data_IF_472020359301
#
_entry.id   IF_472020359301
#
_cell.length_a   1.000
_cell.length_b   1.000
_cell.length_c   1.000
_cell.angle_alpha   90.00
_cell.angle_beta   90.00
_cell.angle_gamma   90.00
#
_symmetry.space_group_name_H-M   'P 1'
#
loop_
_entity.id
_entity.type
_entity.pdbx_description
1 polymer ?
#
# COMPACT_ATOMS: atom_id res chain seq x y z
N UNK A 1 -26.92 -28.78 -23.49
CA UNK A 1 -27.42 -27.81 -22.21
C UNK A 1 -26.68 -28.63 -21.28
N UNK A 2 -25.54 -27.93 -20.78
CA UNK A 2 -24.50 -28.55 -19.69
C UNK A 2 -24.90 -27.80 -18.41
N UNK A 3 -25.19 -28.75 -17.31
CA UNK A 3 -25.12 -28.18 -15.84
C UNK A 3 -23.69 -27.34 -15.45
N UNK A 4 -23.45 -26.62 -14.83
CA UNK A 4 -21.96 -26.56 -13.40
C UNK A 4 -21.03 -26.02 -14.15
N UNK A 5 -20.76 -24.94 -13.02
CA UNK A 5 -19.91 -24.67 -12.56
C UNK A 5 -20.29 -23.00 -11.73
N UNK A 6 -20.51 -23.49 -10.03
CA UNK A 6 -20.53 -22.55 -9.06
C UNK A 6 -19.25 -22.62 -8.62
N UNK A 7 -18.78 -21.10 -8.77
CA UNK A 7 -17.41 -21.15 -7.65
C UNK A 7 -16.31 -19.94 -8.18
N UNK A 8 -15.40 -19.10 -7.56
CA UNK A 8 -15.73 -19.16 -5.56
C UNK A 8 -15.81 -18.19 -5.10
N UNK A 9 -16.71 -18.39 -4.01
CA UNK A 9 -17.25 -17.39 -2.95
C UNK A 9 -15.62 -16.74 -3.00
N UNK A 10 -15.61 -15.38 -2.41
CA UNK A 10 -14.52 -14.52 -1.65
C UNK A 10 -14.60 -15.30 -0.22
N UNK A 11 -13.68 -16.50 0.11
CA UNK A 11 -13.33 -16.90 1.46
C UNK A 11 -12.51 -15.98 2.03
N UNK A 12 -12.91 -15.38 2.94
CA UNK A 12 -12.26 -14.36 4.54
C UNK A 12 -11.20 -14.95 4.37
N UNK A 13 -9.96 -14.85 3.84
CA UNK A 13 -8.61 -15.39 4.60
C UNK A 13 -8.16 -14.31 5.38
N UNK A 14 -8.16 -14.37 6.75
CA UNK A 14 -7.97 -13.27 7.52
C UNK A 14 -6.29 -13.52 7.45
N UNK A 15 -6.16 -12.49 6.66
CA UNK A 15 -4.48 -12.19 6.77
C UNK A 15 -4.08 -12.36 8.15
N UNK A 16 -3.70 -13.38 9.22
CA UNK A 16 -3.37 -13.48 10.47
C UNK A 16 -1.69 -13.08 9.80
N UNK A 17 -1.59 -11.20 9.62
CA UNK A 17 -0.06 -11.32 9.84
C UNK A 17 0.56 -12.00 11.24
N UNK A 18 1.43 -13.00 10.60
CA UNK A 18 2.24 -14.32 11.37
C UNK A 18 3.11 -13.37 12.36
N UNK A 19 3.77 -12.22 12.07
CA UNK A 19 4.46 -11.35 13.53
C UNK A 19 4.46 -10.74 14.53
N UNK A 20 2.83 -10.91 14.56
CA UNK A 20 1.75 -10.02 15.81
C UNK A 20 2.37 -11.17 17.11
N UNK A 21 1.96 -12.26 16.59
CA UNK A 21 1.54 -13.71 17.67
C UNK A 21 3.06 -14.38 18.06
N UNK A 22 4.09 -13.99 16.90
CA UNK A 22 5.62 -14.84 17.12
C UNK A 22 6.06 -13.99 18.49
N UNK A 23 5.84 -12.59 18.51
CA UNK A 23 6.23 -11.89 19.67
C UNK A 23 6.25 -11.74 20.81
N UNK A 24 5.00 -12.03 21.00
CA UNK A 24 4.02 -12.59 22.20
C UNK A 24 4.79 -13.97 22.59
N UNK A 25 4.41 -14.82 21.63
CA UNK A 25 5.45 -15.98 22.01
C UNK A 25 6.87 -15.89 22.66
N UNK A 26 7.73 -15.55 21.71
CA UNK A 26 8.96 -14.94 22.20
C UNK A 26 8.90 -14.69 23.39
N UNK A 27 8.48 -13.42 23.95
CA UNK A 27 8.56 -12.56 25.04
C UNK A 27 8.23 -13.24 26.41
N UNK A 28 6.98 -14.71 25.92
CA UNK A 28 6.35 -15.37 26.84
C UNK A 28 8.12 -16.42 27.62
N UNK A 29 8.28 -17.15 26.10
CA UNK A 29 9.92 -17.85 26.17
C UNK A 29 10.80 -17.27 27.16
N UNK A 30 10.97 -15.92 26.99
CA UNK A 30 11.91 -14.72 26.86
C UNK A 30 11.16 -14.91 29.00
N UNK A 31 10.19 -14.60 29.45
CA UNK A 31 9.66 -14.67 30.96
C UNK A 31 9.58 -15.71 31.53
N UNK A 32 9.51 -16.96 30.90
CA UNK A 32 9.62 -18.22 31.65
C UNK A 32 11.15 -18.35 31.64
N UNK A 33 12.44 -18.32 31.38
CA UNK A 33 13.31 -17.99 31.63
C UNK A 33 14.08 -17.15 32.09
N UNK A 34 13.76 -15.87 32.10
CA UNK A 34 13.52 -15.71 33.69
C UNK A 34 13.20 -15.65 34.84
N UNK A 35 12.36 -16.75 35.15
CA UNK A 35 11.47 -17.42 35.89
C UNK A 35 12.51 -18.06 36.64
N UNK A 36 13.54 -18.88 35.92
CA UNK A 36 14.21 -20.02 36.24
C UNK A 36 15.68 -20.08 36.01
N UNK A 37 16.51 -19.05 35.72
CA UNK A 37 17.55 -18.74 36.04
C UNK A 37 18.24 -18.13 37.40
N UNK A 38 19.31 -19.22 37.53
CA UNK A 38 20.28 -19.06 38.62
C UNK A 38 20.98 -17.63 38.70
N UNK A 39 21.12 -16.53 39.56
CA UNK A 39 21.47 -15.63 39.58
C UNK A 39 23.01 -15.01 38.84
N UNK A 40 23.73 -16.09 38.67
CA UNK A 40 25.37 -15.78 38.78
C UNK A 40 25.39 -15.92 37.26
N UNK A 41 24.82 -16.09 35.98
CA UNK A 41 25.03 -15.96 34.89
C UNK A 41 23.94 -15.24 33.90
N UNK A 42 23.60 -13.67 33.80
CA UNK A 42 23.00 -13.56 33.00
C UNK A 42 23.25 -12.30 31.71
N UNK A 43 24.40 -13.09 31.32
CA UNK A 43 25.18 -11.94 30.18
C UNK A 43 25.42 -12.68 28.49
N UNK A 44 24.47 -13.44 28.09
CA UNK A 44 24.46 -13.99 27.07
C UNK A 44 22.68 -13.69 26.44
N UNK A 45 22.15 -13.98 26.90
CA UNK A 45 20.83 -13.70 26.69
C UNK A 45 20.61 -12.27 26.04
N UNK A 46 21.15 -11.00 26.41
CA UNK A 46 20.63 -9.79 26.55
C UNK A 46 21.05 -9.15 24.77
N UNK A 47 22.57 -9.88 24.58
CA UNK A 47 22.94 -9.19 23.25
C UNK A 47 21.83 -9.31 21.88
N UNK A 48 21.08 -10.76 21.89
CA UNK A 48 20.47 -11.46 20.76
C UNK A 48 19.41 -10.75 20.91
N UNK A 49 18.79 -10.82 22.26
CA UNK A 49 17.13 -10.19 22.19
C UNK A 49 17.02 -8.40 22.64
N UNK A 50 18.84 -7.34 22.40
CA UNK A 50 18.77 -6.43 21.84
C UNK A 50 18.89 -6.06 20.13
N UNK A 51 19.29 -7.29 19.61
CA UNK A 51 19.59 -7.60 18.10
C UNK A 51 18.16 -7.33 17.45
N UNK A 52 17.66 -8.76 18.23
CA UNK A 52 16.36 -8.77 17.65
C UNK A 52 15.20 -7.49 17.85
N UNK A 53 15.25 -6.77 18.83
CA UNK A 53 14.15 -5.52 19.11
C UNK A 53 14.41 -4.62 17.62
N UNK A 54 16.12 -4.71 17.55
CA UNK A 54 16.56 -3.38 16.46
C UNK A 54 15.93 -3.72 15.12
N UNK A 55 16.00 -5.46 14.76
CA UNK A 55 15.12 -6.19 13.58
C UNK A 55 13.98 -6.06 13.60
N UNK A 56 13.08 -6.14 14.65
CA UNK A 56 11.54 -6.38 15.05
C UNK A 56 11.62 -4.52 14.33
N UNK A 57 11.79 -3.70 15.34
CA UNK A 57 11.66 -2.03 14.95
C UNK A 57 11.81 -1.70 13.49
N UNK A 58 12.86 -2.58 12.88
CA UNK A 58 13.06 -2.39 11.11
C UNK A 58 11.88 -2.96 10.32
N UNK A 59 11.52 -4.09 10.77
CA UNK A 59 10.51 -4.50 9.98
C UNK A 59 8.97 -3.71 10.11
N UNK A 60 9.08 -3.44 11.57
CA UNK A 60 7.83 -2.60 11.35
C UNK A 60 7.75 -1.05 11.19
N UNK A 61 9.28 -0.87 11.23
CA UNK A 61 8.87 0.29 10.27
C UNK A 61 8.58 0.21 8.61
N UNK A 62 9.32 -0.85 7.89
CA UNK A 62 9.01 -1.42 6.76
C UNK A 62 7.79 -1.81 6.21
N UNK A 63 6.90 -2.43 7.94
CA UNK A 63 5.61 -2.29 7.47
C UNK A 63 4.38 -1.33 7.33
N UNK A 64 4.89 -0.20 8.32
CA UNK A 64 4.46 1.32 8.10
C UNK A 64 4.76 1.64 7.10
N UNK A 65 5.83 1.51 6.05
CA UNK A 65 6.19 2.54 4.88
C UNK A 65 5.08 1.76 3.98
N UNK A 66 4.89 0.02 4.00
CA UNK A 66 4.10 -0.59 3.18
C UNK A 66 2.62 -0.21 3.20
N UNK A 67 2.14 0.18 4.21
CA UNK A 67 0.93 0.82 4.60
C UNK A 67 0.65 2.12 3.99
N UNK A 68 1.59 2.82 4.33
CA UNK A 68 2.09 4.44 3.89
C UNK A 68 1.71 4.46 2.36
N UNK A 69 2.42 3.96 1.48
CA UNK A 69 2.02 3.63 0.22
C UNK A 69 0.87 3.21 -0.56
N UNK A 70 0.26 1.91 0.58
CA UNK A 70 -0.74 1.53 -0.18
C UNK A 70 -2.03 2.74 0.15
N UNK A 71 -1.93 3.23 1.01
CA UNK A 71 -2.57 5.02 1.48
C UNK A 71 -2.41 5.39 0.46
N UNK A 72 -1.52 5.99 -0.07
CA UNK A 72 -1.11 6.92 -1.16
C UNK A 72 -1.64 6.50 -2.47
N UNK A 73 -1.88 5.08 -2.49
CA UNK A 73 -2.56 4.31 -3.72
C UNK A 73 -3.71 4.71 -4.18
N UNK A 74 -4.65 4.37 -2.30
CA UNK A 74 -5.94 4.39 -2.24
C UNK A 74 -6.52 6.02 -2.16
N UNK A 75 -5.61 6.95 -2.29
CA UNK A 75 -5.75 8.37 -1.54
C UNK A 75 -5.81 8.96 -3.83
N UNK A 76 -4.96 8.46 -4.02
CA UNK A 76 -4.74 8.93 -5.53
C UNK A 76 -5.57 8.36 -5.99
N UNK A 77 -5.84 7.00 -6.00
CA UNK A 77 -7.46 6.57 -6.87
C UNK A 77 -8.81 7.42 -6.75
N UNK A 78 -8.86 7.94 -5.28
CA UNK A 78 -9.79 8.66 -5.18
C UNK A 78 -10.06 10.01 -5.34
N UNK A 79 -9.04 10.72 -5.41
CA UNK A 79 -9.11 11.79 -6.44
C UNK A 79 -9.20 11.86 -7.67
N UNK A 80 -8.07 10.95 -8.46
CA UNK A 80 -8.67 10.34 -9.90
C UNK A 80 -9.88 10.32 -10.46
N UNK A 81 -10.63 9.15 -9.32
CA UNK A 81 -12.25 8.93 -9.97
C UNK A 81 -12.98 10.37 -9.54
N UNK A 82 -13.06 10.99 -8.74
CA UNK A 82 -13.59 12.85 -8.16
C UNK A 82 -13.37 13.42 -9.76
N UNK A 83 -12.19 13.32 -10.58
CA UNK A 83 -12.29 13.76 -11.71
C UNK A 83 -12.35 13.27 -13.07
N UNK A 84 -12.90 12.08 -12.84
CA UNK A 84 -13.99 11.26 -14.31
C UNK A 84 -15.02 12.25 -14.72
N UNK A 85 -14.66 12.81 -16.37
CA UNK A 85 -15.69 13.45 -16.79
C UNK A 85 -15.90 15.05 -16.63
N UNK A 86 -14.87 15.87 -15.25
CA UNK A 86 -14.24 16.83 -15.12
C UNK A 86 -13.55 17.26 -16.50
N UNK A 87 -13.34 18.67 -16.82
CA UNK A 87 -12.59 19.19 -17.59
C UNK A 87 -11.56 19.97 -16.95
N UNK A 88 -10.13 19.34 -16.80
CA UNK A 88 -8.82 19.61 -16.26
C UNK A 88 -7.60 19.89 -17.61
N UNK A 89 -7.23 21.37 -16.78
CA UNK A 89 -5.96 21.57 -17.26
C UNK A 89 -4.51 21.05 -16.82
N UNK A 90 -3.69 19.64 -17.61
CA UNK A 90 -3.23 19.36 -17.36
C UNK A 90 -1.56 20.01 -18.07
N UNK A 91 -0.68 19.59 -17.63
CA UNK A 91 0.91 20.12 -18.01
C UNK A 91 1.62 19.46 -18.65
N UNK A 92 1.17 19.66 -20.38
CA UNK A 92 2.15 18.45 -20.89
C UNK A 92 3.37 18.69 -20.96
N UNK A 93 4.13 17.78 -21.89
CA UNK A 93 6.03 18.44 -22.57
C UNK A 93 6.21 20.18 -23.20
N UNK A 94 5.16 20.39 -23.99
CA UNK A 94 5.26 21.42 -24.63
C UNK A 94 3.85 22.75 -24.46
N UNK A 95 3.15 22.32 -22.98
CA UNK A 95 2.60 23.53 -22.87
C UNK A 95 1.08 22.79 -22.10
N UNK A 96 0.14 23.19 -21.54
CA UNK A 96 -1.09 23.40 -20.83
C UNK A 96 -1.78 22.58 -21.83
N UNK A 97 -2.52 21.29 -21.64
CA UNK A 97 -3.32 20.87 -22.70
C UNK A 97 -4.47 20.85 -21.75
N UNK A 98 -5.46 21.25 -22.06
CA UNK A 98 -6.77 21.24 -21.38
C UNK A 98 -8.02 19.90 -22.27
N UNK A 99 -8.50 19.53 -21.43
CA UNK A 99 -9.71 18.40 -21.91
C UNK A 99 -10.35 17.62 -20.95
N UNK A 100 -11.28 16.78 -21.06
CA UNK A 100 -12.32 15.89 -20.40
C UNK A 100 -11.67 14.74 -19.95
N UNK A 101 -11.20 14.58 -19.14
CA UNK A 101 -11.07 12.89 -18.29
C UNK A 101 -12.26 11.91 -18.67
N UNK A 102 -11.77 11.47 -19.23
CA UNK A 102 -12.87 9.76 -20.17
C UNK A 102 -12.39 8.48 -19.73
N UNK A 103 -11.62 8.57 -19.16
CA UNK A 103 -10.88 7.11 -18.46
C UNK A 103 -9.86 6.79 -17.05
N UNK A 104 -10.44 6.37 -16.57
CA UNK A 104 -9.09 5.91 -15.91
C UNK A 104 -8.47 4.41 -15.78
N UNK A 105 -7.49 4.06 -15.43
CA UNK A 105 -6.38 3.12 -15.44
C UNK A 105 -5.39 2.69 -14.84
N UNK A 106 -5.36 1.71 -14.00
CA UNK A 106 -4.71 1.34 -12.92
C UNK A 106 -3.41 0.38 -13.48
N UNK A 107 -2.18 0.70 -13.19
CA UNK A 107 -0.96 0.05 -14.21
C UNK A 107 0.14 0.10 -12.83
N UNK A 108 0.51 -0.45 -12.06
CA UNK A 108 1.25 -1.11 -11.57
C UNK A 108 1.48 -0.52 -10.29
N UNK A 109 -0.11 -0.45 -9.48
CA UNK A 109 -0.46 0.37 -8.35
C UNK A 109 -0.73 1.96 -8.48
N UNK A 110 -0.28 2.70 -9.54
CA UNK A 110 -0.57 3.97 -9.75
C UNK A 110 -2.30 4.01 -10.36
N UNK A 111 -2.40 5.03 -9.93
CA UNK A 111 -3.76 5.86 -11.29
C UNK A 111 -3.35 6.45 -12.03
N UNK A 112 -3.67 6.13 -13.07
CA UNK A 112 -3.76 6.98 -14.26
C UNK A 112 -4.82 7.22 -15.30
N UNK A 113 -4.83 8.32 -15.26
CA UNK A 113 -6.29 9.65 -15.99
C UNK A 113 -5.75 9.19 -18.08
N UNK A 114 -7.12 8.85 -18.69
CA UNK A 114 -7.08 9.31 -19.80
C UNK A 114 -7.87 10.55 -20.12
N UNK A 115 -6.77 11.16 -21.01
CA UNK A 115 -8.03 12.66 -21.10
C UNK A 115 -7.76 13.19 -22.81
N UNK A 116 -9.29 13.06 -22.95
CA UNK A 116 -9.12 13.89 -24.55
C UNK A 116 -9.82 15.52 -24.67
N UNK A 117 -8.86 16.12 -25.14
CA UNK A 117 -8.58 17.41 -25.68
C UNK A 117 -9.58 17.67 -26.63
N UNK A 118 -9.72 18.71 -26.61
CA UNK A 118 -11.01 19.62 -27.64
C UNK A 118 -10.64 19.56 -29.11
N UNK A 119 -9.43 18.77 -29.31
CA UNK A 119 -8.86 18.48 -30.51
C UNK A 119 -9.05 16.88 -31.09
N UNK A 120 -10.10 16.03 -30.13
CA UNK A 120 -10.56 15.15 -30.19
C UNK A 120 -8.47 14.09 -30.01
N UNK A 121 -7.77 14.51 -29.69
CA UNK A 121 -6.71 13.53 -29.64
C UNK A 121 -6.91 13.24 -27.72
N UNK A 122 -6.60 11.73 -28.08
CA UNK A 122 -6.34 11.17 -26.43
C UNK A 122 -4.87 11.07 -25.56
N UNK A 123 -4.96 11.81 -24.36
CA UNK A 123 -3.92 11.50 -23.53
C UNK A 123 -3.86 10.58 -22.29
N UNK A 124 -3.05 9.66 -22.99
CA UNK A 124 -2.51 8.39 -21.82
C UNK A 124 -1.83 8.80 -21.00
N UNK A 125 -1.59 7.80 -19.97
CA UNK A 125 -0.85 7.60 -18.49
C UNK A 125 -0.51 8.87 -17.94
N UNK A 126 -1.83 10.37 -17.79
CA UNK A 126 -1.44 11.31 -17.08
C UNK A 126 -1.64 11.26 -15.79
N UNK A 127 -1.13 11.61 -15.17
CA UNK A 127 -1.02 11.24 -13.35
C UNK A 127 -1.92 12.98 -12.63
N UNK A 128 -2.49 12.67 -11.58
CA UNK A 128 -3.28 13.34 -10.71
C UNK A 128 -2.16 14.89 -10.41
N UNK A 129 -1.05 14.30 -10.21
CA UNK A 129 0.30 15.08 -10.30
C UNK A 129 0.53 16.57 -11.36
N UNK A 130 -0.30 15.88 -12.31
CA UNK A 130 0.32 16.54 -13.48
C UNK A 130 -1.09 17.56 -13.64
N UNK A 131 -2.08 17.64 -12.90
CA UNK A 131 -3.36 18.34 -13.19
C UNK A 131 -2.59 20.07 -12.46
N UNK A 132 -2.89 20.98 -13.37
CA UNK A 132 -2.79 22.43 -12.75
C UNK A 132 -4.14 23.01 -11.87
N UNK A 133 -5.33 22.49 -12.92
CA UNK A 133 -6.43 22.86 -13.16
C UNK A 133 -7.60 22.58 -13.08
N UNK A 134 -8.42 22.20 -11.76
CA UNK A 134 -10.34 21.78 -12.39
C UNK A 134 -10.89 22.66 -12.57
N UNK A 135 -11.83 22.38 -13.65
CA UNK A 135 -13.08 23.35 -14.29
C UNK A 135 -14.31 22.67 -13.79
#
# INVERSE_FOLDING_TARGET
MAIDSLGPVPGGGTQTDPTGLDLQSLLRIIVTQLTYQDPLKPVDNYEFVSQLAQFTSLEQSRQIASKIDDLLSVQSATQTLGLLGRKVDVRGDTGTISGIVKGLSFKDGESKLTIESEAGQFLADATVSQILTIR
#
